data_IF_736588879906
#
_entry.id   IF_736588879906
#
_cell.length_a   1.000
_cell.length_b   1.000
_cell.length_c   1.000
_cell.angle_alpha   90.00
_cell.angle_beta   90.00
_cell.angle_gamma   90.00
#
_symmetry.space_group_name_H-M   'P 1'
#
loop_
_entity.id
_entity.type
_entity.pdbx_description
1 polymer ?
#
# COMPACT_ATOMS: atom_id res chain seq x y z
N UNK A 1 -6.42 -14.68 -11.25
CA UNK A 1 -5.69 -13.71 -10.49
C UNK A 1 -7.16 -12.56 -9.78
N UNK A 2 -7.00 -12.29 -8.61
CA UNK A 2 -8.22 -11.50 -8.12
C UNK A 2 -8.19 -10.03 -8.48
N UNK A 3 -9.53 -9.54 -8.54
CA UNK A 3 -10.08 -8.36 -9.11
C UNK A 3 -8.88 -7.23 -7.38
N UNK A 4 -9.03 -7.63 -6.26
CA UNK A 4 -9.18 -6.87 -5.46
C UNK A 4 -7.14 -7.00 -5.64
N UNK A 5 -6.55 -7.84 -5.82
CA UNK A 5 -4.89 -7.56 -6.31
C UNK A 5 -4.69 -6.68 -6.99
N UNK A 6 -5.72 -6.67 -8.35
CA UNK A 6 -5.27 -5.59 -8.92
C UNK A 6 -5.49 -3.99 -8.86
N UNK A 7 -6.65 -4.13 -8.10
CA UNK A 7 -7.26 -2.81 -7.56
C UNK A 7 -5.71 -1.86 -6.77
N UNK A 8 -5.48 -3.06 -5.42
CA UNK A 8 -4.38 -2.59 -5.03
C UNK A 8 -3.10 -2.56 -5.81
N UNK A 9 -2.34 -3.42 -6.27
CA UNK A 9 -1.48 -2.67 -7.27
C UNK A 9 -1.97 -1.37 -8.24
N UNK A 10 -2.73 -1.41 -8.73
CA UNK A 10 -3.32 -0.19 -9.65
C UNK A 10 -3.11 1.31 -8.76
N UNK A 11 -3.74 1.19 -7.37
CA UNK A 11 -3.26 1.79 -6.08
C UNK A 11 -2.19 2.68 -5.92
N UNK A 12 -1.33 1.48 -5.59
CA UNK A 12 -0.08 2.12 -5.13
C UNK A 12 0.74 2.32 -6.19
N UNK A 13 1.00 1.64 -7.87
CA UNK A 13 0.97 2.29 -8.56
C UNK A 13 1.43 3.90 -9.09
N UNK A 14 -0.45 4.20 -8.97
CA UNK A 14 -0.67 5.10 -9.28
C UNK A 14 -0.21 6.54 -8.14
N UNK A 15 -0.08 5.70 -6.78
CA UNK A 15 0.25 6.59 -5.42
C UNK A 15 1.44 6.73 -5.87
N UNK A 16 2.70 6.37 -6.04
CA UNK A 16 3.96 6.28 -6.32
C UNK A 16 4.27 7.78 -7.52
N UNK A 17 3.59 7.24 -8.25
CA UNK A 17 3.11 8.36 -9.63
C UNK A 17 2.86 9.51 -9.08
N UNK A 18 1.86 10.09 -8.26
CA UNK A 18 1.24 11.03 -7.56
C UNK A 18 2.52 11.74 -6.79
N UNK A 19 3.41 11.17 -5.65
CA UNK A 19 4.39 11.28 -4.81
C UNK A 19 5.25 11.76 -6.01
N UNK A 20 5.77 11.17 -7.07
CA UNK A 20 7.11 11.86 -8.07
C UNK A 20 6.46 12.71 -8.89
N UNK A 21 4.73 13.00 -9.06
CA UNK A 21 4.47 14.21 -10.04
C UNK A 21 4.08 15.54 -8.77
N UNK A 22 4.34 15.54 -7.65
CA UNK A 22 3.50 16.54 -6.78
C UNK A 22 4.50 17.64 -6.39
N UNK A 23 3.38 19.06 -7.12
CA UNK A 23 4.62 20.23 -7.08
C UNK A 23 5.31 20.35 -5.49
N UNK A 24 6.60 20.84 -5.35
CA UNK A 24 6.44 20.88 -3.54
C UNK A 24 5.79 22.52 -3.04
N UNK A 25 5.64 22.19 -1.78
CA UNK A 25 5.38 23.40 -1.25
C UNK A 25 3.40 23.10 -1.43
N UNK A 26 2.72 22.12 -1.70
CA UNK A 26 1.29 21.67 -1.57
C UNK A 26 0.96 21.07 -0.43
N UNK A 27 0.70 21.45 0.92
CA UNK A 27 0.41 20.94 1.67
C UNK A 27 -0.61 19.89 1.81
N UNK A 28 -1.21 19.39 0.77
CA UNK A 28 -2.35 18.61 0.59
C UNK A 28 -2.16 16.71 0.24
N UNK A 29 -0.55 17.12 0.21
CA UNK A 29 -0.23 15.70 0.05
C UNK A 29 -0.59 14.28 0.85
N UNK A 30 -0.34 15.05 2.25
CA UNK A 30 -0.15 13.44 3.30
C UNK A 30 -1.71 13.32 3.36
N UNK A 31 -2.93 14.33 3.30
CA UNK A 31 -4.20 13.71 2.89
C UNK A 31 -5.07 13.48 1.88
N UNK A 32 -4.32 13.55 0.82
CA UNK A 32 -4.78 13.01 -0.66
C UNK A 32 -4.49 11.77 -0.66
N UNK A 33 -3.16 11.30 0.04
CA UNK A 33 -2.81 10.28 0.03
C UNK A 33 -3.26 9.13 0.82
N UNK A 34 -3.40 9.45 2.16
CA UNK A 34 -3.69 8.98 2.94
C UNK A 34 -5.57 8.68 2.45
N UNK A 35 -6.52 9.39 2.09
CA UNK A 35 -7.76 9.34 1.46
C UNK A 35 -7.55 8.17 0.76
N UNK A 36 -6.40 8.03 -0.41
CA UNK A 36 -6.32 7.14 -1.31
C UNK A 36 -6.29 5.57 -0.70
N UNK A 37 -5.10 5.55 -0.18
CA UNK A 37 -4.78 3.90 0.19
C UNK A 37 -5.93 3.83 1.78
N UNK A 38 -6.38 4.40 2.18
CA UNK A 38 -7.97 4.10 2.98
C UNK A 38 -9.09 3.29 1.95
N UNK A 39 -9.33 4.27 0.87
CA UNK A 39 -10.42 3.47 0.18
C UNK A 39 -9.72 2.25 -0.80
N UNK A 40 -8.53 1.89 -0.67
CA UNK A 40 -7.66 1.18 -1.65
C UNK A 40 -7.77 -0.18 -0.28
N UNK A 41 -7.42 0.02 0.63
CA UNK A 41 -7.16 -0.81 2.30
C UNK A 41 -8.79 -1.32 2.48
N UNK A 42 -9.49 -0.63 2.32
CA UNK A 42 -11.43 -0.53 3.01
C UNK A 42 -11.76 -2.14 3.05
N UNK A 43 -11.35 -3.08 2.17
CA UNK A 43 -11.35 -4.09 2.04
C UNK A 43 -10.48 -4.91 2.56
N UNK A 44 -9.65 -4.80 3.09
CA UNK A 44 -8.34 -5.44 3.75
C UNK A 44 -8.98 -5.39 5.29
N UNK A 45 -8.55 -6.79 5.78
CA UNK A 45 -8.48 -7.49 7.33
C UNK A 45 -7.96 -6.69 8.11
N UNK A 46 -7.89 -5.82 9.25
CA UNK A 46 -6.60 -5.20 9.86
C UNK A 46 -5.76 -6.11 10.61
N UNK A 47 -4.55 -5.91 9.75
CA UNK A 47 -3.34 -6.78 10.18
C UNK A 47 -2.21 -5.99 10.94
N UNK A 48 -1.69 -6.24 12.34
CA UNK A 48 -0.37 -5.35 12.49
C UNK A 48 0.85 -4.89 11.98
N UNK A 49 1.19 -5.72 11.17
CA UNK A 49 2.01 -5.69 10.20
C UNK A 49 1.21 -4.53 8.60
N UNK A 50 0.33 -4.63 8.55
CA UNK A 50 -0.19 -3.65 7.67
C UNK A 50 -0.38 -2.57 8.36
N UNK A 51 -1.14 -2.53 9.53
CA UNK A 51 -0.98 -0.99 10.11
C UNK A 51 0.35 -0.44 10.62
N UNK A 52 0.89 -1.00 11.07
CA UNK A 52 2.50 -0.56 10.96
C UNK A 52 2.92 -0.10 9.87
N UNK A 53 2.80 -0.70 8.59
CA UNK A 53 3.33 -0.19 7.40
C UNK A 53 2.62 1.02 6.67
N UNK A 54 1.17 1.21 7.03
CA UNK A 54 0.72 2.15 6.76
C UNK A 54 0.88 3.41 7.90
N UNK A 55 1.00 3.19 9.22
CA UNK A 55 1.50 4.75 10.13
C UNK A 55 2.70 4.81 9.36
N UNK A 56 3.82 4.31 8.88
CA UNK A 56 5.25 4.48 8.54
C UNK A 56 5.30 5.47 7.01
N UNK A 57 3.93 5.05 6.48
CA UNK A 57 4.25 5.89 4.95
C UNK A 57 3.42 7.15 5.67
N UNK A 58 2.37 7.57 6.60
CA UNK A 58 1.89 8.57 6.94
C UNK A 58 2.91 9.56 7.51
N UNK A 59 3.58 9.00 8.36
CA UNK A 59 4.52 10.06 9.42
C UNK A 59 5.15 10.45 8.09
N UNK A 60 5.87 9.70 7.08
CA UNK A 60 7.16 9.71 5.96
C UNK A 60 6.24 11.08 4.90
N UNK A 61 5.14 10.84 4.76
CA UNK A 61 4.11 11.79 4.00
C UNK A 61 3.93 13.06 5.01
N UNK A 62 3.99 12.95 6.34
CA UNK A 62 3.75 14.63 7.19
C UNK A 62 5.81 14.84 6.96
N UNK A 63 6.69 14.51 7.17
CA UNK A 63 8.03 14.53 7.02
C UNK A 63 7.97 15.12 5.70
N UNK A 64 7.24 14.88 4.75
CA UNK A 64 7.61 15.37 3.10
C UNK A 64 6.88 17.09 3.28
N UNK A 65 5.49 17.28 3.94
CA UNK A 65 4.99 18.77 4.06
C UNK A 65 5.85 18.77 4.80
N UNK A 66 6.24 18.51 5.82
CA UNK A 66 7.15 19.54 7.09
C UNK A 66 8.69 20.09 6.11
N UNK A 67 9.40 19.23 5.33
CA UNK A 67 10.11 19.77 4.82
C UNK A 67 10.32 20.02 3.64
N UNK A 68 8.88 20.08 3.04
CA UNK A 68 8.99 21.37 1.82
C UNK A 68 9.01 22.32 2.32
N UNK A 69 7.73 22.77 3.38
CA UNK A 69 7.12 24.21 4.05
C UNK A 69 8.65 24.54 4.60
N UNK A 70 9.29 23.93 5.55
CA UNK A 70 10.62 24.66 6.09
C UNK A 70 11.60 25.26 5.10
N UNK A 71 11.88 24.16 3.90
CA UNK A 71 12.99 24.60 3.24
C UNK A 71 13.20 24.76 1.53
N UNK A 72 11.41 25.32 1.40
CA UNK A 72 11.58 25.80 0.51
C UNK A 72 11.53 24.69 -1.10
N UNK A 73 11.75 23.21 -0.64
CA UNK A 73 11.35 22.20 -1.37
C UNK A 73 12.98 21.76 -1.62
N UNK A 74 13.79 22.37 -1.53
CA UNK A 74 15.69 21.90 -1.41
C UNK A 74 15.97 20.50 -1.08
N UNK A 75 15.22 19.76 0.45
CA UNK A 75 15.36 18.82 0.97
C UNK A 75 14.83 17.53 0.35
N UNK A 76 13.82 17.81 -0.55
CA UNK A 76 12.68 17.48 -1.09
C UNK A 76 12.95 15.72 -1.20
N UNK A 77 13.92 15.36 -2.27
CA UNK A 77 14.36 14.18 -3.02
C UNK A 77 14.38 12.85 -2.02
N UNK A 78 15.30 13.55 -0.86
CA UNK A 78 15.26 12.46 0.07
C UNK A 78 14.26 12.05 0.60
N UNK A 79 13.09 12.65 1.29
CA UNK A 79 12.04 12.99 2.11
C UNK A 79 11.43 12.19 1.64
N UNK A 80 11.21 12.55 -0.33
CA UNK A 80 10.38 11.76 -1.35
C UNK A 80 10.79 10.23 -1.44
N UNK A 81 11.95 9.86 -1.73
CA UNK A 81 12.92 8.46 -1.82
C UNK A 81 12.02 7.87 -0.61
N UNK A 82 12.39 8.13 0.79
CA UNK A 82 12.00 7.86 2.06
C UNK A 82 10.04 7.13 1.71
N UNK A 83 9.39 8.18 1.65
CA UNK A 83 7.81 8.25 1.29
C UNK A 83 7.63 6.42 0.39
N UNK A 84 8.05 6.53 -0.85
CA UNK A 84 8.22 5.90 -2.09
C UNK A 84 8.45 4.51 -1.16
N UNK A 85 9.56 4.53 -0.70
CA UNK A 85 9.98 2.90 0.10
C UNK A 85 9.17 2.63 1.28
N UNK A 86 8.30 3.45 1.71
CA UNK A 86 7.08 2.70 2.74
C UNK A 86 5.50 2.40 1.94
N UNK A 87 5.38 3.35 0.93
CA UNK A 87 4.63 2.85 0.04
C UNK A 87 4.69 1.55 -0.51
N UNK A 88 5.90 0.59 -1.17
CA UNK A 88 6.64 -0.14 -1.14
C UNK A 88 6.16 -1.00 -0.10
N UNK A 89 6.81 -0.37 0.59
CA UNK A 89 6.53 -1.82 2.39
C UNK A 89 5.34 -2.26 2.69
N UNK A 90 4.30 -1.42 2.67
CA UNK A 90 2.99 -1.42 2.55
C UNK A 90 2.51 -2.14 1.86
N UNK A 91 2.52 -2.12 0.69
CA UNK A 91 2.11 -3.01 -0.65
C UNK A 91 2.28 -4.33 -0.48
N UNK A 92 3.69 -4.31 -0.01
CA UNK A 92 4.54 -5.74 -0.23
C UNK A 92 4.01 -6.41 1.80
N UNK A 93 3.77 -5.26 2.92
CA UNK A 93 3.01 -6.02 3.96
C UNK A 93 1.47 -6.58 3.61
N UNK A 94 0.80 -5.67 2.33
CA UNK A 94 -0.68 -6.24 1.85
C UNK A 94 -0.88 -7.61 1.45
N UNK A 95 0.70 -7.51 0.45
CA UNK A 95 1.07 -8.82 -0.50
C UNK A 95 1.27 -10.13 0.48
N UNK A 96 1.72 -9.70 1.89
CA UNK A 96 2.50 -10.84 2.44
C UNK A 96 0.64 -10.99 3.41
N UNK A 97 0.31 -10.40 4.22
CA UNK A 97 -0.46 -10.76 5.27
C UNK A 97 -1.90 -10.21 5.05
N UNK A 98 -2.25 -9.63 4.01
CA UNK A 98 -3.35 -9.53 3.32
C UNK A 98 -4.13 -10.45 3.08
N UNK A 99 -5.58 -10.08 4.22
CA UNK A 99 -6.44 -10.99 3.61
C UNK A 99 -8.03 -10.16 3.78
N UNK A 100 -9.39 -10.46 2.93
CA UNK A 100 -9.88 -9.67 2.21
C UNK A 100 -11.34 -10.22 4.18
N UNK A 101 -11.87 -9.02 4.22
CA UNK A 101 -12.58 -8.63 5.36
C UNK A 101 -14.21 -9.29 4.76
N UNK A 102 -15.28 -9.01 5.68
CA UNK A 102 -16.39 -9.46 5.40
C UNK A 102 -17.11 -8.39 4.73
N UNK A 103 -16.80 -7.18 4.50
CA UNK A 103 -17.17 -6.39 3.53
C UNK A 103 -17.04 -6.06 2.32
N UNK A 104 -15.63 -7.27 1.93
CA UNK A 104 -15.50 -7.62 0.40
C UNK A 104 -16.28 -8.79 -0.12
N UNK A 105 -16.62 -9.43 0.83
CA UNK A 105 -17.47 -10.92 0.71
C UNK A 105 -18.76 -10.20 0.42
N UNK A 106 -19.30 -9.07 1.10
CA UNK A 106 -20.54 -8.89 1.00
C UNK A 106 -21.03 -7.88 -0.43
N UNK A 107 -19.96 -7.30 -0.98
CA UNK A 107 -19.79 -6.84 -2.46
C UNK A 107 -19.31 -7.91 -3.43
N UNK A 108 -18.91 -8.69 -2.84
CA UNK A 108 -18.77 -9.77 -4.50
C UNK A 108 -17.07 -9.66 -4.46
N UNK A 109 -16.24 -9.44 -3.88
CA UNK A 109 -14.46 -8.62 -4.79
C UNK A 109 -14.13 -9.75 -4.18
N UNK A 110 -13.78 -10.90 -3.19
CA UNK A 110 -12.98 -11.91 -2.50
C UNK A 110 -13.80 -12.28 -1.53
N UNK A 111 -13.99 -13.26 -1.14
CA UNK A 111 -14.62 -14.20 0.27
C UNK A 111 -14.22 -14.08 1.52
N UNK A 112 -14.45 -13.80 2.24
CA UNK A 112 -14.24 -13.26 3.57
C UNK A 112 -12.58 -14.43 4.05
N UNK A 113 -11.60 -13.57 4.75
CA UNK A 113 -10.17 -14.44 5.12
C UNK A 113 -9.48 -15.19 3.83
N UNK A 114 -9.98 -14.64 2.38
CA UNK A 114 -9.33 -15.21 1.53
C UNK A 114 -7.74 -14.39 1.71
N UNK A 115 -6.60 -14.83 0.98
CA UNK A 115 -5.78 -14.21 0.87
C UNK A 115 -5.76 -13.24 -0.35
N UNK A 116 -5.38 -11.92 -0.05
CA UNK A 116 -5.17 -11.08 -1.76
C UNK A 116 -4.30 -11.61 -2.43
N UNK A 117 -3.31 -11.86 -2.12
CA UNK A 117 -2.17 -12.86 -2.62
C UNK A 117 -2.76 -14.65 -2.89
N UNK A 118 -2.89 -15.14 -3.41
CA UNK A 118 -3.10 -16.25 -3.66
C UNK A 118 -1.60 -17.23 -3.32
N UNK A 119 -1.64 -17.65 -2.14
CA UNK A 119 -0.39 -18.29 -1.89
C UNK A 119 0.12 -19.03 -3.14
N UNK A 120 1.47 -18.98 -3.71
CA UNK A 120 2.36 -19.75 -4.59
C UNK A 120 1.91 -21.20 -4.68
N UNK A 121 1.15 -22.18 -5.40
CA UNK A 121 0.59 -23.35 -5.54
C UNK A 121 1.91 -24.11 -4.81
N UNK A 122 1.77 -24.71 -3.65
CA UNK A 122 2.70 -25.49 -3.31
C UNK A 122 3.24 -26.70 -4.34
N UNK A 123 4.70 -26.64 -5.22
CA UNK A 123 4.65 -27.28 -6.43
C UNK A 123 4.40 -29.38 -5.62
N UNK A 124 3.51 -29.69 -6.16
CA UNK A 124 3.94 -31.36 -5.94
C UNK A 124 4.82 -31.59 -5.81
N UNK A 125 5.30 -32.31 -4.30
CA UNK A 125 6.94 -32.71 -3.96
C UNK A 125 6.37 -33.92 -5.17
N UNK A 126 7.21 -34.50 -5.89
CA UNK A 126 7.32 -35.05 -7.14
C UNK A 126 7.68 -36.20 -6.31
N UNK A 127 6.63 -37.41 -6.19
CA UNK A 127 6.59 -38.75 -5.78
C UNK A 127 7.20 -39.69 -6.52
N UNK A 128 8.99 -38.95 -6.59
CA UNK A 128 9.64 -40.10 -7.67
C UNK A 128 10.00 -40.93 -6.93
N UNK A 129 8.95 -42.52 -6.48
CA UNK A 129 8.85 -43.67 -6.35
C UNK A 129 9.15 -44.41 -7.83
N UNK A 130 10.13 -44.96 -7.79
CA UNK A 130 10.74 -46.52 -8.90
C UNK A 130 12.31 -46.58 -9.03
#
# INVERSE_FOLDING_TARGET
MTQLRKDIRGTFSGAQERVVAHPPGDAGLAVALMRWLDGATRFIAPHPAVTAARRGVHERADAVVEIETNTGGIVNRVARRHLLAALAEMEAAIDAHGRANADADRVGIAPEGCPVREPAAARPAGSGES
#
